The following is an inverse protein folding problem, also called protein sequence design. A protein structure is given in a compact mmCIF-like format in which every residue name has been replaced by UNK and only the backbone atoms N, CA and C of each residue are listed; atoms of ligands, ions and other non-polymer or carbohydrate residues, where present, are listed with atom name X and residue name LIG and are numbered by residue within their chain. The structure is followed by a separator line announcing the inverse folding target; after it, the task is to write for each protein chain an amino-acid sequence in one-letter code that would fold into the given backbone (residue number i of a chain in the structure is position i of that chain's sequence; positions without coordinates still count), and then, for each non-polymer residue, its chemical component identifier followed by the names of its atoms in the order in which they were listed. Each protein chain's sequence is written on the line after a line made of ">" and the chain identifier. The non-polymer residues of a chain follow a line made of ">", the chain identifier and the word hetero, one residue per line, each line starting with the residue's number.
data_IF_876594465609
#
_entry.id   IF_876594465609
#
_cell.length_a   1.000
_cell.length_b   1.000
_cell.length_c   1.000
_cell.angle_alpha   90.00
_cell.angle_beta   90.00
_cell.angle_gamma   90.00
#
_symmetry.space_group_name_H-M   'P 1'
#
loop_
_entity.id
_entity.type
_entity.pdbx_description
1 polymer ?
#
# COMPACT_ATOMS: atom_id res chain seq x y z
N UNK A 1 11.25 -10.89 -0.46
CA UNK A 1 10.28 -11.54 -1.70
C UNK A 1 8.85 -11.67 -0.70
N UNK A 2 7.67 -10.71 -0.64
CA UNK A 2 6.25 -11.35 -0.57
C UNK A 2 5.54 -12.32 -1.66
N UNK A 3 5.49 -13.27 -0.70
CA UNK A 3 4.43 -14.32 -1.55
C UNK A 3 3.32 -14.20 -1.70
N UNK A 4 2.36 -13.62 -3.31
CA UNK A 4 1.10 -13.84 -3.56
C UNK A 4 0.50 -14.56 -3.42
N UNK A 5 -0.85 -14.71 -2.14
CA UNK A 5 -1.40 -15.59 -1.87
C UNK A 5 -2.34 -15.32 -3.07
N UNK A 6 -3.08 -16.46 -3.53
CA UNK A 6 -3.99 -16.35 -4.28
C UNK A 6 -5.61 -16.55 -3.74
N UNK A 7 -6.32 -15.70 -3.89
CA UNK A 7 -7.59 -15.37 -2.89
C UNK A 7 -8.29 -17.20 -3.27
N UNK A 8 -8.31 -17.95 -4.31
CA UNK A 8 -9.01 -19.36 -4.41
C UNK A 8 -7.81 -20.05 -2.92
N UNK A 9 -6.77 -19.92 -2.65
CA UNK A 9 -6.09 -20.27 -1.48
C UNK A 9 -6.55 -20.18 -0.10
N UNK A 10 -6.99 -18.60 -0.47
CA UNK A 10 -7.77 -18.01 0.88
C UNK A 10 -9.06 -18.58 1.38
N UNK A 11 -10.01 -18.32 0.02
CA UNK A 11 -11.21 -19.00 -0.29
C UNK A 11 -11.16 -20.66 0.91
N UNK A 12 -10.17 -21.55 -0.23
CA UNK A 12 -10.20 -22.78 0.51
C UNK A 12 -9.76 -22.86 1.78
N UNK A 13 -8.97 -22.22 2.28
CA UNK A 13 -8.49 -22.41 3.54
C UNK A 13 -9.02 -21.66 4.78
N UNK A 14 -10.44 -20.90 4.30
CA UNK A 14 -11.31 -20.11 5.76
C UNK A 14 -12.75 -21.21 4.98
N UNK A 15 -12.89 -22.36 4.08
CA UNK A 15 -14.55 -22.51 3.99
C UNK A 15 -14.92 -21.85 3.19
N UNK A 16 -14.67 -21.07 2.42
CA UNK A 16 -15.84 -19.76 1.63
C UNK A 16 -15.67 -19.53 0.34
N UNK A 17 -17.02 -19.50 0.12
CA UNK A 17 -16.42 -18.98 -1.45
C UNK A 17 -16.25 -17.36 -2.20
N UNK A 18 -15.02 -18.10 -3.19
CA UNK A 18 -14.61 -17.10 -3.59
C UNK A 18 -14.83 -15.44 -3.45
N UNK A 19 -15.86 -15.13 -3.99
CA UNK A 19 -16.65 -14.30 -4.53
C UNK A 19 -16.96 -13.21 -2.96
N UNK A 20 -17.40 -14.19 -1.90
CA UNK A 20 -17.53 -13.36 -0.74
C UNK A 20 -15.79 -13.08 -0.35
N UNK A 21 -15.27 -14.00 0.07
CA UNK A 21 -13.48 -13.60 0.17
C UNK A 21 -13.14 -12.17 -0.34
N UNK A 22 -13.68 -11.64 -1.78
CA UNK A 22 -13.41 -10.85 -2.99
C UNK A 22 -14.22 -9.32 -2.38
N UNK A 23 -15.35 -9.61 -2.04
CA UNK A 23 -16.05 -8.66 -1.02
C UNK A 23 -15.59 -8.25 0.00
N UNK A 24 -15.03 -9.23 0.80
CA UNK A 24 -14.50 -8.80 2.16
C UNK A 24 -13.31 -8.40 2.57
N UNK A 25 -12.25 -8.66 1.37
CA UNK A 25 -10.84 -7.58 0.78
C UNK A 25 -11.40 -6.20 0.54
N UNK A 26 -12.55 -6.43 -0.83
CA UNK A 26 -12.63 -5.14 -1.09
C UNK A 26 -12.95 -3.71 -0.13
N UNK A 27 -14.08 -4.58 1.06
CA UNK A 27 -14.43 -3.76 1.68
C UNK A 27 -13.69 -3.08 2.95
N UNK A 28 -12.56 -4.28 3.25
CA UNK A 28 -11.48 -3.83 4.27
C UNK A 28 -10.17 -2.98 3.79
N UNK A 29 -9.67 -3.35 2.03
CA UNK A 29 -8.97 -2.63 1.45
C UNK A 29 -9.41 -0.78 1.46
N UNK A 30 -10.99 -1.00 1.53
CA UNK A 30 -11.84 0.75 1.57
C UNK A 30 -11.28 1.33 3.18
N UNK A 31 -11.63 0.62 3.81
CA UNK A 31 -11.41 1.07 5.45
C UNK A 31 -10.02 0.95 5.67
N UNK A 32 -9.21 0.88 5.43
CA UNK A 32 -7.84 0.45 5.81
C UNK A 32 -7.32 1.69 4.95
N UNK A 33 -7.72 1.75 3.26
CA UNK A 33 -7.28 3.03 2.74
C UNK A 33 -7.69 4.46 3.38
N UNK A 34 -9.03 4.90 4.01
CA UNK A 34 -9.52 5.81 4.07
C UNK A 34 -9.13 5.93 5.64
N UNK A 35 -8.27 4.61 6.72
CA UNK A 35 -7.99 5.18 7.55
C UNK A 35 -6.52 5.40 7.55
N UNK A 36 -5.69 5.04 6.89
CA UNK A 36 -4.31 5.19 6.56
C UNK A 36 -3.81 7.22 6.46
N UNK A 37 -4.95 7.28 5.18
CA UNK A 37 -4.89 8.65 4.60
C UNK A 37 -5.59 9.83 5.70
N UNK A 38 -6.57 9.51 6.41
CA UNK A 38 -7.27 10.21 7.59
C UNK A 38 -6.31 10.72 8.59
N UNK A 39 -5.04 9.64 9.43
CA UNK A 39 -4.52 10.31 10.28
C UNK A 39 -3.20 10.74 9.99
N UNK A 40 -3.22 11.82 9.77
CA UNK A 40 -2.01 12.76 9.93
C UNK A 40 -1.32 12.37 10.78
N UNK A 41 -0.53 11.62 10.50
CA UNK A 41 0.58 10.87 11.69
C UNK A 41 1.51 12.58 11.62
N UNK A 42 1.72 13.46 12.44
CA UNK A 42 3.02 14.36 12.48
C UNK A 42 4.36 13.88 12.79
N UNK A 43 5.29 14.16 12.34
CA UNK A 43 6.86 13.21 12.32
C UNK A 43 6.88 14.09 13.89
N UNK A 44 7.24 13.67 14.75
CA UNK A 44 6.52 14.48 16.43
C UNK A 44 8.16 14.69 17.20
N UNK A 45 9.12 13.47 17.13
CA UNK A 45 10.07 13.49 17.82
C UNK A 45 11.20 14.85 16.72
N UNK A 46 11.97 15.69 18.22
CA UNK A 46 13.11 16.67 17.86
C UNK A 46 14.28 15.51 17.21
N UNK A 47 14.91 15.76 16.58
CA UNK A 47 16.10 14.82 16.18
C UNK A 47 16.22 13.41 15.51
N UNK A 48 14.51 13.50 15.19
CA UNK A 48 14.91 11.91 14.86
C UNK A 48 14.78 11.16 13.16
N UNK A 49 15.54 10.43 13.20
CA UNK A 49 16.05 10.11 11.98
C UNK A 49 15.27 9.71 10.98
N UNK A 50 14.65 10.18 10.07
CA UNK A 50 13.70 9.37 9.15
C UNK A 50 14.00 8.83 7.57
N UNK A 51 13.69 7.94 7.33
CA UNK A 51 14.33 7.16 6.20
C UNK A 51 13.30 7.46 5.40
N UNK A 52 13.39 7.91 3.93
CA UNK A 52 12.40 8.52 2.95
C UNK A 52 12.44 7.04 1.87
N UNK A 53 11.51 6.62 1.33
CA UNK A 53 11.98 5.45 0.22
C UNK A 53 10.49 6.20 -0.72
N UNK A 54 10.83 5.79 -2.00
CA UNK A 54 9.86 5.72 -2.95
C UNK A 54 10.13 4.53 -3.86
N UNK A 55 8.03 4.36 -4.16
CA UNK A 55 8.11 2.71 -4.33
C UNK A 55 7.31 3.05 -5.64
N UNK A 56 7.24 2.00 -6.35
CA UNK A 56 6.28 2.25 -7.90
C UNK A 56 5.60 1.36 -7.88
N UNK A 57 4.17 1.27 -7.23
CA UNK A 57 2.90 0.40 -7.55
C UNK A 57 2.37 0.25 -8.43
N UNK A 58 2.56 -0.78 -9.65
CA UNK A 58 2.47 -0.79 -10.56
C UNK A 58 1.27 -2.01 -10.81
N UNK A 59 -0.02 -1.80 -11.98
CA UNK A 59 -0.48 -3.23 -13.02
C UNK A 59 0.26 -3.66 -13.10
N UNK A 60 -0.02 -5.48 -12.49
CA UNK A 60 0.97 -6.67 -13.68
C UNK A 60 1.02 -5.99 -15.00
N UNK A 61 2.02 -6.15 -15.32
CA UNK A 61 2.49 -6.34 -17.22
C UNK A 61 1.38 -7.29 -17.83
N UNK A 62 0.27 -7.85 -18.30
CA UNK A 62 0.30 -8.72 -18.96
C UNK A 62 0.91 -8.56 -20.66
N UNK A 63 1.20 -9.19 -21.20
CA UNK A 63 1.72 -8.89 -23.10
C UNK A 63 0.94 -8.46 -24.02
N UNK A 64 -0.08 -7.49 -23.57
CA UNK A 64 -1.13 -7.34 -24.81
C UNK A 64 -0.88 -5.67 -25.01
N UNK A 65 0.55 -5.39 -25.32
CA UNK A 65 0.46 -3.42 -25.48
C UNK A 65 -0.18 -2.35 -24.42
N UNK A 66 -0.66 -2.87 -23.70
CA UNK A 66 -1.64 -2.01 -22.83
C UNK A 66 -0.51 -1.26 -21.52
N UNK A 67 -0.24 0.07 -21.73
CA UNK A 67 -0.09 0.72 -20.95
C UNK A 67 -0.07 0.77 -18.91
N UNK A 68 1.28 0.25 -18.54
CA UNK A 68 1.09 0.23 -16.66
C UNK A 68 0.94 1.34 -16.18
N UNK A 69 -0.74 0.89 -15.92
CA UNK A 69 -0.82 1.87 -14.81
C UNK A 69 0.12 1.93 -13.68
N UNK A 70 0.69 2.58 -13.19
CA UNK A 70 1.09 2.54 -11.99
C UNK A 70 0.94 4.19 -10.92
N UNK A 71 1.48 3.97 -9.62
CA UNK A 71 0.92 5.04 -8.66
C UNK A 71 2.43 5.23 -7.84
N UNK A 72 2.87 5.90 -8.21
CA UNK A 72 4.87 6.41 -6.89
C UNK A 72 3.84 7.10 -5.46
N UNK A 73 4.54 6.18 -4.33
CA UNK A 73 4.21 6.68 -3.32
C UNK A 73 5.46 6.66 -2.75
N UNK A 74 5.73 7.59 -2.00
CA UNK A 74 6.71 8.14 -1.15
C UNK A 74 6.05 7.33 0.52
N UNK A 75 7.04 6.72 1.10
CA UNK A 75 7.22 6.30 2.84
C UNK A 75 7.91 7.14 3.19
N UNK A 76 7.52 7.74 4.52
CA UNK A 76 8.83 8.02 5.30
C UNK A 76 8.72 7.64 6.58
N UNK A 77 9.29 7.00 7.40
CA UNK A 77 9.58 6.38 8.23
C UNK A 77 10.53 6.50 9.32
N UNK A 78 9.87 7.12 10.50
CA UNK A 78 10.77 7.68 11.86
C UNK A 78 11.88 6.12 12.29
N UNK A 79 12.93 6.59 12.46
CA UNK A 79 14.06 5.27 12.87
C UNK A 79 13.85 5.25 14.56
N UNK A 80 12.81 5.30 15.50
CA UNK A 80 12.02 4.83 16.29
C UNK A 80 11.50 3.87 16.79
N UNK A 81 11.60 3.14 17.69
CA UNK A 81 10.80 1.90 18.64
C UNK A 81 9.44 1.94 17.95
N UNK A 82 8.70 2.97 17.46
CA UNK A 82 7.15 3.04 17.15
C UNK A 82 7.30 2.59 15.65
N UNK A 83 8.07 3.61 15.10
CA UNK A 83 8.34 3.14 13.64
C UNK A 83 6.92 3.79 12.63
N UNK A 84 7.06 5.21 13.35
CA UNK A 84 5.57 5.75 12.37
C UNK A 84 5.71 5.99 11.52
N UNK A 85 4.72 5.75 10.33
CA UNK A 85 5.03 6.00 8.99
C UNK A 85 4.18 6.80 8.46
N UNK A 86 4.67 7.54 7.10
CA UNK A 86 3.65 8.35 6.70
C UNK A 86 3.59 8.34 5.31
N UNK A 87 2.56 7.33 4.83
CA UNK A 87 2.33 7.31 3.36
C UNK A 87 1.98 8.67 2.65
N UNK A 88 2.66 9.02 1.23
CA UNK A 88 2.02 10.03 0.66
C UNK A 88 2.05 9.70 -1.15
N UNK A 89 0.88 9.70 -1.88
CA UNK A 89 1.05 9.20 -3.26
C UNK A 89 1.09 10.97 -4.41
N UNK A 90 1.80 10.23 -4.93
CA UNK A 90 2.72 11.40 -5.56
C UNK A 90 2.26 10.51 -7.39
N UNK A 91 1.76 11.53 -8.45
CA UNK A 91 1.59 11.49 -9.80
C UNK A 91 2.91 11.10 -10.50
N UNK A 92 4.08 11.45 -10.04
CA UNK A 92 4.98 11.53 -11.07
C UNK A 92 6.39 10.95 -10.00
N UNK A 93 7.54 10.10 -10.49
CA UNK A 93 8.85 10.27 -10.01
C UNK A 93 9.58 11.15 -9.89
N UNK A 94 9.62 11.49 -8.43
CA UNK A 94 10.22 12.64 -8.12
C UNK A 94 9.49 14.32 -7.99
N UNK A 95 7.92 13.93 -8.57
CA UNK A 95 7.38 14.98 -8.49
C UNK A 95 6.96 15.66 -7.53
N UNK A 96 6.66 17.22 -7.37
CA UNK A 96 6.38 18.06 -6.59
C UNK A 96 5.24 17.37 -5.37
N UNK A 97 4.98 16.92 -4.36
CA UNK A 97 4.36 16.94 -3.49
C UNK A 97 3.60 17.67 -3.11
#
# INVERSE_FOLDING_TARGET
>A
MSEEIPLLKIARGLNLEKHAVSRIIKLMSKKLVMNKYSKKNVIHELNSIVVIDESKFCTRKYNKGHKVKGVWVLDCVERTHQRKNILKQSQKRGGKI
#
